data_IF_115419472487
#
_entry.id   IF_115419472487
#
_cell.length_a   1.000
_cell.length_b   1.000
_cell.length_c   1.000
_cell.angle_alpha   90.00
_cell.angle_beta   90.00
_cell.angle_gamma   90.00
#
_symmetry.space_group_name_H-M   'P 1'
#
loop_
_entity.id
_entity.type
_entity.pdbx_description
1 polymer ?
#
# COMPACT_ATOMS: atom_id res chain seq x y z
N UNK A 1 14.78 -29.40 -3.40
CA UNK A 1 13.32 -29.93 -3.25
C UNK A 1 12.65 -29.78 -4.23
N UNK A 2 12.71 -28.81 -4.48
CA UNK A 2 11.44 -27.86 -5.83
C UNK A 2 12.03 -28.61 -6.90
N UNK A 3 13.23 -28.66 -7.42
CA UNK A 3 13.66 -28.91 -8.96
C UNK A 3 12.91 -30.17 -9.19
N UNK A 4 13.07 -31.18 -8.61
CA UNK A 4 12.50 -32.66 -8.51
C UNK A 4 11.29 -32.66 -8.59
N UNK A 5 10.50 -31.84 -7.97
CA UNK A 5 8.81 -31.72 -7.48
C UNK A 5 8.20 -31.24 -9.11
N UNK A 6 8.86 -29.91 -9.77
CA UNK A 6 8.61 -29.21 -10.94
C UNK A 6 9.13 -30.19 -12.06
N UNK A 7 9.84 -31.22 -11.97
CA UNK A 7 10.29 -32.12 -12.94
C UNK A 7 9.23 -33.33 -13.26
N UNK A 8 8.52 -33.90 -11.67
CA UNK A 8 7.55 -34.20 -11.62
C UNK A 8 6.23 -33.93 -12.33
N UNK A 9 5.61 -33.39 -11.73
CA UNK A 9 4.53 -32.44 -12.36
C UNK A 9 4.68 -32.79 -13.79
N UNK A 10 5.66 -31.59 -14.62
CA UNK A 10 5.49 -32.16 -15.87
C UNK A 10 5.50 -33.41 -16.66
N UNK A 11 6.12 -34.81 -15.87
CA UNK A 11 6.29 -35.52 -16.22
C UNK A 11 5.08 -36.30 -16.15
N UNK A 12 4.40 -35.97 -14.91
CA UNK A 12 3.09 -36.62 -14.44
C UNK A 12 1.73 -35.88 -15.83
N UNK A 13 2.09 -34.80 -16.22
CA UNK A 13 1.21 -34.25 -17.44
C UNK A 13 1.78 -34.51 -18.90
N UNK A 14 2.42 -35.30 -18.96
CA UNK A 14 3.39 -36.03 -19.94
C UNK A 14 3.94 -34.57 -21.08
N UNK A 15 4.17 -33.46 -20.43
CA UNK A 15 4.50 -32.57 -21.52
C UNK A 15 5.61 -32.69 -21.78
N UNK A 16 6.45 -32.18 -23.18
CA UNK A 16 7.86 -32.28 -23.31
C UNK A 16 8.43 -30.49 -22.70
N UNK A 17 9.34 -30.76 -22.70
CA UNK A 17 10.32 -29.44 -21.91
C UNK A 17 10.29 -28.16 -22.80
N UNK A 18 9.90 -28.04 -24.20
CA UNK A 18 9.25 -27.34 -24.99
C UNK A 18 8.02 -26.43 -24.70
N UNK A 19 7.15 -27.59 -24.84
CA UNK A 19 5.81 -27.27 -24.49
C UNK A 19 5.64 -26.66 -23.39
N UNK A 20 6.14 -27.24 -22.04
CA UNK A 20 5.79 -26.58 -21.05
C UNK A 20 6.62 -25.15 -21.11
N UNK A 21 7.47 -24.67 -21.75
CA UNK A 21 7.93 -23.78 -21.84
C UNK A 21 7.23 -23.02 -22.97
N UNK A 22 6.35 -22.81 -23.55
CA UNK A 22 5.52 -22.36 -24.79
C UNK A 22 3.98 -22.05 -23.56
N UNK A 23 3.87 -22.56 -22.55
CA UNK A 23 2.62 -22.26 -22.14
C UNK A 23 3.56 -21.07 -20.50
N UNK A 24 4.14 -21.58 -20.12
CA UNK A 24 4.93 -20.51 -18.88
C UNK A 24 5.49 -18.96 -19.79
N UNK A 25 5.97 -19.20 -21.06
CA UNK A 25 6.53 -18.29 -21.76
C UNK A 25 7.93 -17.78 -20.90
N UNK A 26 8.52 -19.00 -20.59
CA UNK A 26 10.02 -19.29 -20.50
C UNK A 26 10.79 -20.42 -21.77
N UNK A 27 11.48 -20.28 -21.48
CA UNK A 27 12.77 -20.59 -22.43
C UNK A 27 13.02 -22.15 -22.10
N UNK A 28 12.67 -23.02 -23.36
CA UNK A 28 12.92 -24.67 -22.59
C UNK A 28 14.43 -25.36 -22.03
N UNK A 29 15.21 -24.35 -22.69
CA UNK A 29 16.84 -24.52 -21.83
C UNK A 29 16.80 -24.58 -20.52
N UNK A 30 16.00 -23.03 -19.99
CA UNK A 30 15.84 -22.41 -18.59
C UNK A 30 15.38 -23.62 -18.36
N UNK A 31 13.87 -24.12 -18.14
CA UNK A 31 13.03 -25.04 -18.03
C UNK A 31 14.02 -26.29 -17.58
N UNK A 32 14.95 -26.98 -17.72
CA UNK A 32 16.07 -27.98 -18.14
C UNK A 32 16.72 -27.92 -16.77
N UNK A 33 17.76 -26.57 -17.10
CA UNK A 33 17.89 -26.51 -15.89
C UNK A 33 17.50 -25.91 -14.53
N UNK A 34 16.43 -25.66 -14.72
CA UNK A 34 15.00 -25.54 -13.03
C UNK A 34 14.87 -27.08 -12.85
N UNK A 35 14.73 -27.99 -13.77
CA UNK A 35 14.62 -29.33 -13.32
C UNK A 35 16.06 -30.14 -12.90
N UNK A 36 16.71 -29.75 -13.26
CA UNK A 36 18.59 -30.13 -12.81
C UNK A 36 18.78 -29.78 -11.97
N UNK A 37 18.28 -28.41 -11.36
CA UNK A 37 18.84 -27.71 -10.23
C UNK A 37 19.99 -27.08 -9.92
N UNK A 38 20.35 -27.20 -11.74
CA UNK A 38 21.67 -25.88 -11.84
C UNK A 38 21.46 -24.43 -11.96
N UNK A 39 19.90 -24.24 -12.28
CA UNK A 39 19.76 -22.88 -11.71
C UNK A 39 18.20 -22.92 -10.56
N UNK A 40 18.68 -21.63 -10.05
CA UNK A 40 17.31 -21.36 -9.16
C UNK A 40 15.81 -20.67 -10.09
N UNK A 41 14.76 -21.04 -9.57
CA UNK A 41 13.53 -20.16 -9.81
C UNK A 41 13.46 -18.64 -9.30
N UNK A 42 12.87 -18.10 -9.97
CA UNK A 42 12.98 -16.69 -9.01
C UNK A 42 10.92 -16.82 -8.43
N UNK A 43 10.66 -16.45 -7.48
CA UNK A 43 9.84 -16.07 -6.89
C UNK A 43 8.61 -16.41 -7.95
N UNK A 44 8.65 -15.19 -8.91
CA UNK A 44 7.76 -14.98 -10.08
C UNK A 44 7.64 -16.14 -11.06
N UNK A 45 8.82 -16.86 -10.62
CA UNK A 45 8.63 -18.22 -11.90
C UNK A 45 7.50 -18.99 -11.09
N UNK A 46 8.01 -19.24 -9.77
CA UNK A 46 7.49 -20.69 -8.82
C UNK A 46 5.74 -20.12 -8.65
N UNK A 47 4.68 -18.88 -8.97
CA UNK A 47 4.15 -18.01 -8.92
C UNK A 47 3.01 -18.84 -10.69
N UNK A 48 4.00 -19.01 -11.60
CA UNK A 48 3.66 -19.19 -12.89
C UNK A 48 3.60 -20.82 -12.95
N UNK A 49 4.13 -21.25 -12.47
CA UNK A 49 4.00 -23.29 -12.23
C UNK A 49 2.96 -23.41 -11.19
N UNK A 50 2.87 -22.84 -10.23
CA UNK A 50 2.29 -23.11 -9.64
C UNK A 50 0.37 -22.51 -10.24
N UNK A 51 0.45 -21.61 -10.75
CA UNK A 51 -0.60 -21.38 -11.38
C UNK A 51 -1.32 -22.56 -13.01
N UNK A 52 -0.26 -22.54 -13.63
CA UNK A 52 0.22 -23.41 -14.56
C UNK A 52 -0.67 -25.06 -14.29
N UNK A 53 0.00 -25.76 -12.74
CA UNK A 53 -0.24 -26.97 -12.24
C UNK A 53 -1.15 -27.47 -11.72
N UNK A 54 -1.79 -25.94 -11.43
CA UNK A 54 -3.13 -25.97 -10.49
C UNK A 54 -2.73 -26.72 -8.98
N UNK A 55 -1.15 -26.75 -8.67
CA UNK A 55 -1.50 -27.23 -7.39
C UNK A 55 -1.88 -26.45 -5.92
N UNK A 56 -1.78 -27.08 -4.86
CA UNK A 56 -2.56 -26.89 -3.95
C UNK A 56 -1.97 -24.99 -3.68
N UNK A 57 -2.60 -23.72 -2.85
CA UNK A 57 -2.03 -22.78 -2.42
C UNK A 57 -0.52 -22.67 -2.41
N UNK A 58 0.33 -22.35 -2.41
CA UNK A 58 1.80 -21.92 -1.89
C UNK A 58 2.48 -23.02 -1.93
N UNK A 59 2.28 -24.30 -2.03
CA UNK A 59 2.74 -25.79 -2.37
C UNK A 59 4.15 -25.67 -2.93
N UNK A 60 4.70 -25.05 -4.51
CA UNK A 60 5.55 -25.21 -4.51
C UNK A 60 6.58 -23.72 -3.85
N UNK A 61 6.13 -22.66 -3.53
CA UNK A 61 6.61 -21.52 -2.71
C UNK A 61 7.08 -21.77 -1.53
N UNK A 62 6.02 -22.67 -0.69
CA UNK A 62 6.65 -23.45 -0.07
C UNK A 62 8.40 -24.03 -0.14
N UNK A 63 8.46 -25.24 -0.99
CA UNK A 63 9.67 -25.81 -1.13
C UNK A 63 10.54 -25.11 -1.70
N UNK A 64 10.03 -23.93 -3.06
CA UNK A 64 10.90 -22.85 -3.09
C UNK A 64 11.73 -22.07 -1.77
N UNK A 65 10.80 -21.31 -0.59
CA UNK A 65 11.69 -20.87 0.23
C UNK A 65 12.08 -21.98 0.67
N UNK A 66 11.64 -23.28 1.70
CA UNK A 66 13.19 -23.94 1.62
C UNK A 66 14.07 -24.16 1.15
N UNK A 67 14.29 -24.24 0.25
CA UNK A 67 15.41 -23.98 -0.89
C UNK A 67 16.72 -23.50 -0.63
N UNK A 68 15.85 -22.21 -0.39
CA UNK A 68 16.27 -20.49 -0.18
C UNK A 68 17.03 -20.69 1.25
N UNK A 69 16.24 -21.13 1.84
CA UNK A 69 16.67 -21.00 3.42
C UNK A 69 17.42 -22.09 3.91
N UNK A 70 17.38 -23.38 3.13
CA UNK A 70 18.52 -24.39 3.17
C UNK A 70 20.27 -24.00 2.49
N UNK A 71 19.90 -23.20 1.13
CA UNK A 71 20.59 -23.01 0.86
C UNK A 71 21.92 -21.77 1.67
N UNK A 72 21.10 -20.94 1.96
CA UNK A 72 21.71 -20.22 2.79
C UNK A 72 22.36 -20.43 4.20
N UNK A 73 21.81 -21.41 5.31
CA UNK A 73 22.12 -21.50 6.21
C UNK A 73 22.96 -23.57 6.25
N UNK A 74 23.35 -24.03 5.21
CA UNK A 74 23.68 -25.48 5.17
C UNK A 74 25.45 -24.93 5.32
N UNK A 75 26.11 -26.03 5.98
CA UNK A 75 27.25 -25.58 6.18
C UNK A 75 27.88 -25.10 7.47
N UNK A 76 26.52 -24.29 7.71
CA UNK A 76 27.08 -23.81 9.30
C UNK A 76 26.51 -24.59 10.38
N UNK A 77 27.91 -24.82 11.84
CA UNK A 77 27.18 -25.70 12.75
C UNK A 77 25.93 -25.26 13.20
N UNK A 78 25.64 -23.80 13.54
CA UNK A 78 24.74 -23.28 14.32
C UNK A 78 23.14 -23.14 13.56
N UNK A 79 23.16 -23.67 12.31
CA UNK A 79 21.75 -23.78 11.45
C UNK A 79 20.97 -24.10 12.45
N UNK A 80 20.86 -24.78 13.04
CA UNK A 80 19.81 -25.27 13.96
C UNK A 80 19.15 -23.86 14.96
N UNK A 81 20.53 -23.61 15.43
CA UNK A 81 20.14 -22.35 16.49
C UNK A 81 19.03 -21.34 15.81
N UNK A 82 19.81 -20.70 14.75
CA UNK A 82 19.12 -20.14 13.56
C UNK A 82 17.91 -20.14 13.25
N UNK A 83 17.31 -21.58 13.22
CA UNK A 83 16.37 -21.75 12.75
C UNK A 83 15.60 -22.04 13.76
N UNK A 84 15.60 -21.82 14.92
CA UNK A 84 14.56 -21.96 16.32
C UNK A 84 14.57 -20.74 16.23
N UNK A 85 15.77 -19.56 16.81
CA UNK A 85 15.48 -18.20 16.52
C UNK A 85 14.28 -17.41 15.42
N UNK A 86 14.64 -17.87 14.30
CA UNK A 86 13.31 -17.38 13.37
C UNK A 86 11.70 -18.20 14.04
N UNK A 87 12.00 -19.51 14.27
CA UNK A 87 10.59 -19.80 14.68
C UNK A 87 9.65 -19.15 15.49
N UNK A 88 10.67 -18.91 16.53
CA UNK A 88 9.99 -17.57 17.60
C UNK A 88 9.98 -16.94 17.45
N UNK A 89 10.30 -15.91 16.43
CA UNK A 89 10.27 -14.69 15.55
C UNK A 89 8.78 -14.55 14.86
N UNK A 90 8.44 -15.92 14.25
CA UNK A 90 7.54 -16.23 13.40
C UNK A 90 6.78 -16.50 14.04
N UNK A 91 6.48 -17.41 15.36
CA UNK A 91 5.44 -17.22 16.58
C UNK A 91 4.87 -16.04 16.86
N UNK A 92 6.13 -15.35 17.25
CA UNK A 92 5.63 -14.01 18.35
C UNK A 92 4.66 -13.31 17.15
N UNK A 93 5.46 -12.95 15.92
CA UNK A 93 4.43 -11.95 14.55
C UNK A 93 3.07 -12.89 14.73
N UNK A 94 3.06 -14.50 14.31
CA UNK A 94 1.57 -15.25 13.62
C UNK A 94 0.91 -14.63 15.03
N UNK A 95 1.07 -14.65 16.91
CA UNK A 95 0.53 -14.13 18.08
C UNK A 95 0.22 -13.06 17.55
N UNK A 96 0.83 -11.80 17.19
CA UNK A 96 0.40 -10.83 17.16
C UNK A 96 -0.46 -10.31 15.98
N UNK A 97 -0.50 -11.02 14.76
CA UNK A 97 -1.39 -11.52 13.80
C UNK A 97 -2.94 -12.12 14.03
N UNK A 98 -2.93 -13.30 15.03
CA UNK A 98 -3.97 -13.80 15.30
C UNK A 98 -4.76 -13.06 16.42
N UNK A 99 -3.93 -12.28 17.28
CA UNK A 99 -4.15 -11.27 18.38
C UNK A 99 -5.27 -9.95 17.39
N UNK A 100 -4.84 -9.90 16.24
CA UNK A 100 -5.30 -8.52 15.32
C UNK A 100 -6.62 -9.24 14.35
N UNK A 101 -6.55 -10.65 14.47
CA UNK A 101 -8.02 -11.23 13.72
C UNK A 101 -8.84 -11.45 14.40
N UNK A 102 -8.95 -10.93 16.12
CA UNK A 102 -9.47 -11.28 16.56
C UNK A 102 -10.39 -9.54 17.15
N UNK A 103 -9.72 -8.64 16.24
CA UNK A 103 -9.86 -7.07 16.80
C UNK A 103 -11.23 -7.08 15.97
N UNK A 104 -12.93 -6.86 17.24
CA UNK A 104 -13.92 -6.97 16.93
C UNK A 104 -14.04 -5.73 16.37
N UNK A 105 -14.32 -5.51 15.33
CA UNK A 105 -14.74 -3.98 14.94
C UNK A 105 -15.60 -3.50 15.58
N UNK A 106 -15.68 -2.07 16.05
CA UNK A 106 -16.87 -1.58 16.87
C UNK A 106 -18.68 -1.87 16.13
N UNK A 107 -19.54 -1.92 16.56
CA UNK A 107 -20.91 -2.26 16.19
C UNK A 107 -21.24 -0.76 14.78
N UNK A 108 -20.53 0.73 15.26
CA UNK A 108 -20.89 1.61 14.39
C UNK A 108 -19.68 1.52 13.09
N UNK A 109 -18.68 1.12 13.25
CA UNK A 109 -17.74 0.46 12.08
C UNK A 109 -18.34 -0.17 11.26
N UNK A 110 -19.03 -1.23 11.56
CA UNK A 110 -20.02 -2.56 11.04
C UNK A 110 -20.51 -1.45 10.29
N UNK A 111 -22.07 -1.06 10.72
CA UNK A 111 -23.23 0.02 10.22
C UNK A 111 -22.33 0.85 9.48
N UNK A 112 -20.93 1.39 9.53
CA UNK A 112 -20.70 2.59 8.71
C UNK A 112 -19.97 1.94 7.46
N UNK A 113 -19.80 0.33 7.02
CA UNK A 113 -19.18 -0.24 6.39
C UNK A 113 -20.11 -0.47 5.17
N UNK A 114 -21.60 -0.90 6.00
CA UNK A 114 -22.63 -1.22 5.23
C UNK A 114 -23.06 -0.35 4.60
N UNK A 115 -23.12 0.89 5.27
CA UNK A 115 -23.68 1.81 4.77
C UNK A 115 -22.68 2.24 2.94
N UNK A 116 -21.22 2.53 3.33
CA UNK A 116 -20.45 2.47 2.44
C UNK A 116 -20.31 1.48 0.99
N UNK A 117 -20.46 0.19 1.44
CA UNK A 117 -20.72 -1.01 0.20
C UNK A 117 -22.15 -0.75 -0.24
N UNK A 118 -23.33 -0.25 0.14
CA UNK A 118 -24.17 0.26 -0.32
C UNK A 118 -24.48 1.55 -1.44
N UNK A 119 -23.93 2.77 -0.80
CA UNK A 119 -23.51 3.67 -1.60
C UNK A 119 -22.64 3.35 -3.08
N UNK A 120 -21.63 2.58 -2.60
CA UNK A 120 -20.46 1.63 -4.30
C UNK A 120 -21.31 0.95 -4.69
N UNK A 121 -22.04 -0.07 -4.33
CA UNK A 121 -23.22 -0.48 -5.11
C UNK A 121 -24.12 0.50 -5.95
N UNK A 122 -24.78 1.62 -5.64
CA UNK A 122 -25.04 2.26 -6.25
C UNK A 122 -24.09 2.93 -7.22
N UNK A 123 -23.09 3.44 -6.99
CA UNK A 123 -22.21 3.73 -7.81
C UNK A 123 -22.08 3.27 -9.12
N UNK A 124 -21.74 1.38 -8.70
CA UNK A 124 -21.73 0.61 -9.94
C UNK A 124 -23.09 0.38 -11.10
N UNK A 125 -23.93 0.46 -10.10
CA UNK A 125 -24.95 0.03 -10.94
C UNK A 125 -25.07 1.00 -12.17
N UNK A 126 -24.65 2.43 -12.01
CA UNK A 126 -25.04 3.38 -12.61
C UNK A 126 -23.56 3.59 -13.99
N UNK A 127 -22.51 2.84 -13.93
CA UNK A 127 -21.61 2.27 -14.99
C UNK A 127 -21.94 1.52 -16.07
N UNK A 128 -21.64 1.95 -17.40
CA UNK A 128 -20.09 3.00 -17.46
C UNK A 128 -20.87 4.05 -17.37
N UNK A 129 -20.15 5.13 -16.29
CA UNK A 129 -20.52 6.84 -16.85
C UNK A 129 -19.26 7.44 -18.19
N UNK A 130 -20.67 8.36 -18.81
CA UNK A 130 -19.67 9.26 -19.56
C UNK A 130 -18.29 9.49 -19.11
N UNK A 131 -17.21 9.45 -19.96
CA UNK A 131 -15.89 9.44 -20.13
C UNK A 131 -15.56 11.09 -19.80
N UNK A 132 -16.50 12.25 -20.41
CA UNK A 132 -15.86 13.47 -20.18
C UNK A 132 -16.10 14.04 -18.90
N UNK A 133 -17.83 13.44 -18.33
CA UNK A 133 -18.13 13.66 -16.92
C UNK A 133 -17.31 12.93 -16.15
N UNK A 134 -16.63 11.69 -15.98
CA UNK A 134 -15.86 11.32 -15.05
C UNK A 134 -14.48 11.74 -15.25
N UNK A 135 -13.61 12.49 -16.29
CA UNK A 135 -13.08 13.22 -16.38
C UNK A 135 -13.16 14.69 -15.56
N UNK A 136 -14.09 15.45 -15.89
CA UNK A 136 -14.15 16.55 -14.66
C UNK A 136 -14.68 16.49 -13.46
N UNK A 137 -15.34 15.14 -12.83
CA UNK A 137 -15.11 14.55 -11.94
C UNK A 137 -13.94 14.19 -11.11
N UNK A 138 -13.30 13.69 -11.66
CA UNK A 138 -11.84 13.11 -11.25
C UNK A 138 -10.90 14.73 -11.40
N UNK A 139 -10.78 15.73 -11.75
CA UNK A 139 -10.24 17.20 -11.95
C UNK A 139 -10.50 17.74 -10.63
N UNK A 140 -11.76 17.80 -10.35
CA UNK A 140 -12.29 18.25 -9.45
C UNK A 140 -11.74 17.55 -8.14
N UNK A 141 -12.15 16.19 -7.13
CA UNK A 141 -11.87 15.81 -6.55
C UNK A 141 -10.31 15.28 -6.36
N UNK A 142 -9.34 15.37 -7.66
CA UNK A 142 -8.16 15.61 -7.36
C UNK A 142 -7.35 16.50 -6.85
N UNK A 143 -8.10 17.79 -7.73
CA UNK A 143 -7.66 18.69 -6.87
C UNK A 143 -7.83 19.25 -5.46
N UNK A 144 -9.28 18.83 -4.97
CA UNK A 144 -9.82 18.94 -3.56
C UNK A 144 -9.00 18.14 -2.84
N UNK A 145 -8.94 16.99 -3.18
CA UNK A 145 -7.65 15.91 -2.12
C UNK A 145 -6.04 16.87 -2.34
N UNK A 146 -5.94 17.49 -3.27
CA UNK A 146 -4.44 18.44 -3.37
C UNK A 146 -4.36 19.07 -2.40
N UNK A 147 -5.27 20.10 -2.53
CA UNK A 147 -5.76 20.97 -1.81
C UNK A 147 -5.41 20.53 0.20
N UNK A 148 -6.58 19.80 0.34
CA UNK A 148 -6.83 19.03 1.56
C UNK A 148 -5.44 18.57 2.63
N UNK A 149 -5.26 17.72 1.62
CA UNK A 149 -3.83 16.71 2.24
C UNK A 149 -2.72 17.85 2.46
N UNK A 150 -2.60 18.92 1.56
CA UNK A 150 -1.50 19.74 1.36
C UNK A 150 -1.31 20.68 2.93
N UNK A 151 -2.92 21.04 2.80
CA UNK A 151 -3.40 22.30 4.15
C UNK A 151 -3.11 21.07 5.16
N UNK A 152 -2.82 20.00 5.31
CA UNK A 152 -2.93 19.51 7.07
C UNK A 152 -1.53 19.56 6.99
N UNK A 153 -0.83 19.48 6.26
CA UNK A 153 0.86 20.17 5.96
C UNK A 153 0.92 21.62 6.69
N UNK A 154 0.08 22.11 6.18
CA UNK A 154 0.28 24.00 6.20
C UNK A 154 0.13 23.94 5.54
N UNK A 155 0.32 23.87 4.16
CA UNK A 155 0.38 24.57 3.31
C UNK A 155 -1.13 25.70 3.22
N UNK A 156 -0.73 27.10 2.65
CA UNK A 156 -1.37 28.14 2.87
C UNK A 156 -2.52 28.72 1.72
N UNK A 157 -2.11 27.69 0.46
CA UNK A 157 -2.54 28.04 -0.82
C UNK A 157 -4.34 28.42 -0.40
N UNK A 158 -4.95 28.54 -0.98
CA UNK A 158 -6.71 28.00 -1.19
C UNK A 158 -7.19 27.42 -2.03
N UNK A 159 -8.09 26.65 -2.02
CA UNK A 159 -8.89 25.71 -2.94
C UNK A 159 -8.45 26.06 -4.62
N UNK A 160 -9.13 27.61 -4.32
CA UNK A 160 -9.24 27.96 -5.98
C UNK A 160 -7.51 28.29 -6.10
N UNK A 161 -6.18 28.98 -5.52
CA UNK A 161 -5.20 28.91 -5.70
C UNK A 161 -4.79 28.09 -6.24
N UNK A 162 -5.02 26.50 -5.59
CA UNK A 162 -4.56 25.19 -5.76
C UNK A 162 -5.34 24.65 -7.10
N UNK A 163 -5.90 24.99 -7.42
CA UNK A 163 -6.74 24.91 -8.72
C UNK A 163 -5.89 25.84 -10.32
N UNK A 164 -5.65 27.00 -9.87
CA UNK A 164 -4.72 27.84 -10.69
C UNK A 164 -3.41 27.33 -10.15
N UNK A 165 -2.74 26.92 -9.86
CA UNK A 165 -1.42 26.23 -9.71
C UNK A 165 -1.22 24.89 -10.56
N UNK A 166 -2.49 23.99 -10.03
CA UNK A 166 -1.67 22.98 -10.35
C UNK A 166 -2.28 22.54 -12.13
N UNK A 167 -3.61 23.25 -12.48
CA UNK A 167 -4.05 23.14 -13.79
C UNK A 167 -3.71 24.30 -14.96
N UNK A 168 -3.31 25.85 -14.30
CA UNK A 168 -3.02 26.61 -15.21
C UNK A 168 -1.55 26.88 -15.34
N UNK A 169 -0.61 26.87 -13.75
CA UNK A 169 0.51 26.52 -13.90
C UNK A 169 1.12 28.02 -13.50
N UNK A 170 -0.13 28.86 -12.68
CA UNK A 170 -0.19 30.43 -12.74
C UNK A 170 0.54 30.35 -11.12
N UNK A 171 1.24 31.37 -10.62
CA UNK A 171 2.25 31.71 -9.17
C UNK A 171 1.12 32.36 -8.97
N UNK A 172 0.71 31.93 -7.56
CA UNK A 172 0.04 33.18 -6.33
C UNK A 172 1.20 34.75 -5.72
N UNK A 173 0.85 35.44 -5.59
CA UNK A 173 1.25 36.69 -4.81
C UNK A 173 1.21 36.19 -3.93
N UNK A 174 2.14 36.85 -2.70
CA UNK A 174 2.28 36.08 -0.99
C UNK A 174 2.70 34.67 -0.72
N UNK A 175 2.70 33.88 -1.66
CA UNK A 175 2.57 32.50 -1.37
C UNK A 175 4.04 31.78 -1.95
N UNK A 176 4.92 30.97 -1.04
CA UNK A 176 6.21 30.51 -1.00
C UNK A 176 6.16 29.66 -2.14
N UNK A 177 7.27 29.86 -3.06
CA UNK A 177 7.99 28.77 -3.94
C UNK A 177 7.46 27.28 -3.54
N UNK A 178 8.15 26.99 -2.23
CA UNK A 178 7.97 25.15 -1.81
C UNK A 178 6.30 25.09 -1.63
N UNK A 179 4.96 25.84 -1.39
CA UNK A 179 3.99 25.33 -1.36
C UNK A 179 3.30 25.09 -2.87
N UNK A 180 4.05 25.73 -3.70
CA UNK A 180 3.37 25.69 -5.31
C UNK A 180 3.98 24.29 -5.35
N UNK A 181 5.22 24.01 -5.21
CA UNK A 181 6.03 23.16 -5.49
C UNK A 181 5.11 21.58 -4.83
N UNK A 182 4.83 22.33 -3.59
CA UNK A 182 4.08 20.76 -2.53
C UNK A 182 2.69 20.48 -3.48
N UNK A 183 2.22 21.75 -3.75
CA UNK A 183 0.96 21.30 -4.62
C UNK A 183 0.72 20.45 -6.23
N UNK A 184 2.16 21.11 -6.81
CA UNK A 184 2.03 20.38 -8.67
C UNK A 184 2.44 18.88 -7.66
N UNK A 185 3.42 18.83 -6.95
CA UNK A 185 4.46 17.10 -6.57
C UNK A 185 3.17 16.38 -5.99
N UNK A 186 2.39 16.69 -5.37
CA UNK A 186 1.25 16.22 -4.51
C UNK A 186 0.48 15.94 -6.02
N UNK A 187 -0.20 16.33 -7.16
CA UNK A 187 -1.08 15.98 -8.13
C UNK A 187 -0.38 15.22 -8.87
N UNK A 188 0.61 15.37 -9.40
CA UNK A 188 1.56 14.55 -10.30
C UNK A 188 1.11 13.16 -9.05
N UNK A 189 1.65 13.26 -7.81
CA UNK A 189 1.40 11.70 -7.12
C UNK A 189 0.04 11.40 -6.74
N UNK A 190 -1.34 12.33 -6.77
CA UNK A 190 -2.50 11.51 -7.64
C UNK A 190 -2.68 11.17 -8.52
N UNK A 191 -1.92 11.57 -9.42
CA UNK A 191 -2.18 11.50 -10.99
C UNK A 191 -1.64 9.87 -11.29
N UNK A 192 -0.77 9.71 -10.54
CA UNK A 192 0.19 8.29 -10.34
C UNK A 192 -0.60 7.25 -9.57
N UNK A 193 -1.10 7.79 -8.64
CA UNK A 193 -1.91 6.65 -7.93
C UNK A 193 -3.19 6.32 -8.79
N UNK A 194 -3.93 7.03 -9.56
CA UNK A 194 -5.06 6.88 -10.61
C UNK A 194 -4.73 5.95 -11.63
N UNK A 195 -3.19 5.82 -11.93
CA UNK A 195 -2.77 5.48 -13.15
C UNK A 195 -2.52 3.80 -12.59
N UNK A 196 -1.79 4.09 -11.74
CA UNK A 196 -1.58 2.74 -11.00
C UNK A 196 -2.69 1.87 -10.39
N UNK A 197 -3.78 2.55 -9.39
CA UNK A 197 -4.85 1.86 -9.36
C UNK A 197 -5.66 1.19 -10.58
N UNK A 198 -5.70 1.50 -11.89
CA UNK A 198 -6.29 0.77 -12.67
C UNK A 198 -5.16 -0.63 -13.17
N UNK A 199 -4.51 -1.00 -12.50
CA UNK A 199 -3.69 -1.88 -13.32
C UNK A 199 -3.82 -3.24 -12.35
N UNK A 200 -3.01 -4.43 -12.18
CA UNK A 200 -2.87 -5.18 -11.32
C UNK A 200 -1.41 -5.49 -10.63
N UNK A 201 -1.59 -4.40 -10.54
CA UNK A 201 0.03 -4.21 -9.88
C UNK A 201 -0.37 -4.42 -8.64
N UNK A 202 0.88 -5.48 -7.50
CA UNK A 202 0.64 -5.62 -6.15
C UNK A 202 1.60 -4.18 -5.44
N UNK A 203 0.76 -3.28 -4.37
CA UNK A 203 1.54 -2.35 -3.90
C UNK A 203 2.61 -2.95 -2.90
N UNK A 204 4.06 -2.51 -3.30
CA UNK A 204 5.05 -3.47 -2.74
C UNK A 204 5.70 -1.84 -2.19
N UNK A 205 7.32 -2.17 -1.21
CA UNK A 205 7.90 -1.20 -0.93
C UNK A 205 8.27 -0.18 -1.79
N UNK A 206 8.37 -0.46 -3.58
CA UNK A 206 9.06 0.78 -4.20
C UNK A 206 7.65 1.63 -4.63
N UNK A 207 6.74 0.97 -4.77
CA UNK A 207 5.20 1.69 -4.49
C UNK A 207 5.21 2.99 -3.59
N UNK A 208 5.33 2.50 -2.44
CA UNK A 208 5.81 3.40 -1.17
C UNK A 208 6.76 4.22 -1.66
N UNK A 209 7.81 4.56 -2.30
CA UNK A 209 9.19 5.18 -2.43
C UNK A 209 8.90 5.64 -3.16
N UNK A 210 8.07 5.51 -4.44
CA UNK A 210 7.57 6.36 -5.73
C UNK A 210 7.16 7.28 -5.40
N UNK A 211 5.92 6.77 -4.31
CA UNK A 211 5.16 7.94 -4.26
C UNK A 211 5.47 9.22 -2.91
N UNK A 212 6.26 8.29 -2.39
CA UNK A 212 7.35 9.48 -1.59
C UNK A 212 8.21 10.59 -2.70
N UNK A 213 8.68 9.92 -3.23
CA UNK A 213 9.95 10.85 -4.33
C UNK A 213 8.68 11.55 -5.14
N UNK A 214 7.58 11.26 -5.88
CA UNK A 214 7.13 12.02 -6.28
C UNK A 214 6.58 13.50 -5.34
N UNK A 215 6.48 13.03 -4.21
CA UNK A 215 5.53 14.18 -3.18
C UNK A 215 6.76 15.26 -2.90
N UNK A 216 7.96 14.76 -2.77
CA UNK A 216 9.40 15.76 -2.47
C UNK A 216 10.15 15.45 -3.48
N UNK A 217 10.13 15.51 -4.99
CA UNK A 217 11.30 15.35 -6.07
C UNK A 217 11.98 16.93 -6.13
N UNK A 218 10.94 17.58 -6.20
CA UNK A 218 11.17 19.19 -6.83
C UNK A 218 11.51 20.11 -5.28
N UNK A 219 11.40 19.14 -3.67
CA UNK A 219 11.51 20.30 -2.73
C UNK A 219 12.55 19.71 -2.09
N UNK A 220 13.01 18.91 -1.74
CA UNK A 220 14.28 17.84 -0.79
C UNK A 220 14.64 16.79 -1.61
N UNK A 221 15.72 16.96 -3.11
CA UNK A 221 15.67 16.09 -3.89
C UNK A 221 16.81 15.27 -3.13
N UNK A 222 17.84 15.33 -2.20
CA UNK A 222 18.46 14.23 -1.40
C UNK A 222 17.62 13.35 -0.93
N UNK A 223 16.56 13.73 -0.13
CA UNK A 223 16.36 12.66 0.72
C UNK A 223 14.67 12.05 0.06
N UNK A 224 14.22 12.69 -1.10
CA UNK A 224 13.28 12.18 -1.81
C UNK A 224 12.94 10.36 -2.17
N UNK A 225 12.34 9.86 -2.35
CA UNK A 225 11.94 8.23 -2.28
C UNK A 225 13.13 7.20 -1.33
N UNK A 226 13.57 8.06 -0.61
CA UNK A 226 14.74 7.44 0.13
C UNK A 226 14.65 7.42 1.89
N UNK A 227 14.56 6.04 2.79
CA UNK A 227 14.61 5.99 4.09
C UNK A 227 15.34 6.96 4.68
N UNK A 228 14.87 7.31 5.90
CA UNK A 228 16.01 8.34 6.56
C UNK A 228 16.98 7.42 7.56
N UNK A 229 18.11 7.88 7.60
CA UNK A 229 19.43 7.68 8.02
C UNK A 229 19.60 8.48 9.58
N UNK A 230 18.85 8.79 10.05
CA UNK A 230 18.88 9.79 11.24
C UNK A 230 17.51 9.67 12.46
N UNK A 231 17.76 9.66 13.33
CA UNK A 231 16.59 9.59 14.16
C UNK A 231 15.67 10.86 14.14
N UNK A 232 14.81 10.95 14.40
CA UNK A 232 13.06 12.00 13.92
C UNK A 232 12.67 11.90 15.04
N UNK A 233 11.53 12.68 15.65
CA UNK A 233 10.55 13.00 15.70
C UNK A 233 9.23 13.38 15.39
N UNK A 234 8.09 12.92 15.77
CA UNK A 234 6.84 13.93 15.66
C UNK A 234 6.54 14.75 16.34
N UNK A 235 6.34 15.98 15.80
CA UNK A 235 6.32 17.37 16.51
C UNK A 235 4.72 17.02 16.95
N UNK A 236 4.19 17.46 18.15
CA UNK A 236 3.06 17.50 19.16
C UNK A 236 2.45 15.51 19.18
N UNK A 237 3.48 15.06 18.67
CA UNK A 237 3.10 13.65 19.18
C UNK A 237 4.15 12.71 20.39
N UNK A 238 3.62 11.92 21.77
CA UNK A 238 3.72 11.18 22.13
C UNK A 238 4.59 9.80 21.64
N UNK A 239 4.08 9.68 20.78
CA UNK A 239 4.98 8.62 19.60
C UNK A 239 6.13 8.63 19.97
N UNK A 240 7.11 7.21 19.52
CA UNK A 240 8.51 7.45 18.94
C UNK A 240 8.49 6.37 18.37
N UNK A 241 8.71 7.26 16.48
CA UNK A 241 9.16 6.06 15.62
C UNK A 241 9.79 5.16 15.71
N UNK A 242 10.14 4.16 15.60
CA UNK A 242 11.28 2.89 15.31
C UNK A 242 13.07 3.55 15.48
N UNK A 243 13.95 3.03 15.44
CA UNK A 243 15.18 3.46 15.30
C UNK A 243 15.19 3.45 14.14
N UNK A 244 16.23 4.19 12.93
CA UNK A 244 16.54 4.63 11.78
C UNK A 244 16.94 3.69 11.11
N UNK A 245 17.95 2.57 11.85
CA UNK A 245 18.15 1.01 11.55
C UNK A 245 17.20 -0.19 11.50
N UNK A 246 16.26 0.33 11.95
CA UNK A 246 14.60 -0.74 11.95
C UNK A 246 14.23 -0.28 10.79
N UNK A 247 14.23 0.73 10.21
CA UNK A 247 12.84 1.26 9.45
C UNK A 247 12.80 0.08 8.10
N UNK A 248 13.93 -0.45 7.69
CA UNK A 248 13.79 -1.17 6.67
C UNK A 248 12.89 -2.69 7.06
N UNK A 249 13.35 -2.86 8.14
CA UNK A 249 12.47 -4.22 8.67
C UNK A 249 10.95 -4.18 8.67
N UNK A 250 11.06 -2.72 9.65
CA UNK A 250 9.11 -2.48 10.03
C UNK A 250 8.69 -2.02 8.24
N UNK A 251 9.13 -1.52 7.32
CA UNK A 251 8.82 -1.63 5.89
C UNK A 251 8.27 -3.04 5.36
N UNK A 252 9.48 -3.55 5.36
CA UNK A 252 8.92 -5.16 5.25
C UNK A 252 7.65 -5.87 5.82
N UNK A 253 7.44 -5.57 6.87
CA UNK A 253 6.28 -6.10 7.63
C UNK A 253 5.16 -5.03 7.33
N UNK A 254 5.37 -4.09 7.30
CA UNK A 254 4.25 -3.34 6.67
C UNK A 254 3.23 -4.38 5.29
N UNK A 255 4.40 -4.64 4.36
CA UNK A 255 4.34 -4.81 3.14
C UNK A 255 3.82 -6.67 3.00
N UNK A 256 4.24 -7.21 4.17
CA UNK A 256 3.58 -8.16 4.85
C UNK A 256 2.50 -8.46 5.38
N UNK A 257 2.17 -7.42 6.19
CA UNK A 257 0.88 -6.99 6.84
C UNK A 257 -0.17 -7.01 5.56
N UNK A 258 -0.12 -5.98 4.54
CA UNK A 258 -0.76 -5.77 3.29
C UNK A 258 -1.50 -7.08 2.51
N UNK A 259 0.21 -8.00 2.35
CA UNK A 259 0.20 -9.50 1.36
C UNK A 259 -0.91 -10.50 2.26
N UNK A 260 -1.01 -10.02 3.36
CA UNK A 260 -1.84 -11.16 4.95
C UNK A 260 -2.97 -10.69 4.51
N UNK A 261 -3.55 -9.45 4.56
CA UNK A 261 -4.66 -8.68 4.81
C UNK A 261 -5.60 -8.43 3.71
N UNK A 262 -4.63 -8.07 2.25
CA UNK A 262 -5.39 -7.31 1.31
C UNK A 262 -6.67 -8.72 0.85
N UNK A 263 -6.87 -9.66 0.93
CA UNK A 263 -8.08 -10.52 0.68
C UNK A 263 -9.18 -10.54 1.63
N UNK A 264 -8.72 -10.25 2.88
CA UNK A 264 -9.72 -10.57 4.30
C UNK A 264 -10.32 -9.66 5.10
N UNK A 265 -9.37 -8.42 5.19
CA UNK A 265 -10.09 -7.48 5.67
C UNK A 265 -11.05 -6.28 4.33
N UNK A 266 -11.67 -5.70 4.85
CA UNK A 266 -12.74 -4.73 4.48
C UNK A 266 -11.26 -3.18 3.54
N UNK A 267 -11.66 -3.44 2.25
CA UNK A 267 -10.56 -2.71 1.59
C UNK A 267 -10.32 -0.90 2.34
N UNK A 268 -11.49 -0.56 2.73
CA UNK A 268 -11.73 0.62 4.00
C UNK A 268 -10.73 0.74 5.39
N UNK A 269 -11.11 -0.41 6.16
CA UNK A 269 -10.28 -0.85 7.18
C UNK A 269 -8.94 -0.74 6.50
N UNK A 270 -8.38 -1.99 5.71
CA UNK A 270 -6.87 -1.78 5.17
C UNK A 270 -6.29 -0.25 4.78
N UNK A 271 -6.89 -0.02 4.06
CA UNK A 271 -6.64 1.18 3.91
C UNK A 271 -6.21 2.00 5.31
N UNK A 272 -7.18 2.27 6.26
CA UNK A 272 -7.06 3.07 7.51
C UNK A 272 -5.74 2.49 8.43
N UNK A 273 -5.79 0.91 8.57
CA UNK A 273 -4.36 0.57 9.08
C UNK A 273 -2.89 0.63 7.92
N UNK A 274 -2.94 0.50 6.65
CA UNK A 274 -1.55 0.42 5.95
C UNK A 274 -1.32 2.20 6.32
N UNK A 275 -2.50 3.30 6.04
CA UNK A 275 -2.22 4.25 6.73
C UNK A 275 -1.64 4.73 7.73
N UNK A 276 -2.20 4.27 8.97
CA UNK A 276 -1.43 4.70 10.63
C UNK A 276 -0.11 3.78 10.80
N UNK A 277 -0.13 2.86 9.97
CA UNK A 277 1.24 2.02 10.29
C UNK A 277 1.99 2.69 9.65
N UNK A 278 2.51 3.27 8.23
CA UNK A 278 3.06 3.59 7.80
C UNK A 278 3.65 5.07 8.64
N UNK A 279 2.83 5.65 8.37
CA UNK A 279 2.86 7.24 9.52
C UNK A 279 3.68 6.59 11.16
N UNK A 280 3.21 5.54 11.80
CA UNK A 280 3.95 4.95 12.83
C UNK A 280 5.29 4.61 12.90
N UNK A 281 5.49 4.17 11.56
CA UNK A 281 7.03 4.18 11.39
C UNK A 281 7.82 5.33 11.04
N UNK A 282 7.30 5.74 10.04
CA UNK A 282 7.80 6.88 9.87
C UNK A 282 9.17 6.91 9.04
N UNK A 283 9.21 6.90 7.83
CA UNK A 283 10.15 5.80 7.56
C UNK A 283 11.19 7.12 6.81
N UNK A 284 10.39 8.14 6.60
CA UNK A 284 11.44 9.40 6.02
C UNK A 284 11.64 10.65 6.55
N UNK A 285 12.14 11.11 6.12
CA UNK A 285 12.82 13.27 7.26
C UNK A 285 11.20 13.31 6.75
N UNK A 286 10.65 14.33 5.70
CA UNK A 286 9.12 14.73 5.58
C UNK A 286 8.54 13.86 4.80
N UNK A 287 7.10 14.40 4.13
CA UNK A 287 5.82 13.76 3.72
C UNK A 287 5.54 12.53 4.14
N UNK A 288 5.87 12.10 4.83
CA UNK A 288 5.22 10.87 5.88
C UNK A 288 4.09 11.05 5.30
N UNK A 289 2.98 12.00 6.20
CA UNK A 289 1.82 12.09 5.66
C UNK A 289 1.04 12.09 5.10
N UNK A 290 1.60 12.37 3.72
CA UNK A 290 1.15 12.82 2.10
C UNK A 290 1.18 11.65 1.65
N UNK A 291 2.65 11.05 1.89
CA UNK A 291 2.64 9.74 1.61
C UNK A 291 1.73 8.33 1.75
N UNK A 292 1.33 8.54 2.88
CA UNK A 292 0.42 7.65 3.55
C UNK A 292 -1.10 7.75 3.44
N UNK A 293 -1.20 8.82 3.27
CA UNK A 293 -2.94 9.17 2.62
C UNK A 293 -2.95 8.77 1.37
N UNK A 294 -1.75 9.10 0.35
CA UNK A 294 -1.70 8.60 -1.16
C UNK A 294 -1.98 7.11 -1.12
N UNK A 295 -1.05 6.23 -0.32
CA UNK A 295 -1.64 4.82 0.06
C UNK A 295 -2.41 4.66 0.40
N UNK A 296 -3.18 5.13 1.21
CA UNK A 296 -4.20 5.12 2.24
C UNK A 296 -5.47 4.73 0.20
N UNK A 297 -5.64 6.00 -0.30
CA UNK A 297 -6.31 6.31 -1.48
C UNK A 297 -5.84 5.22 -2.55
N UNK A 298 -4.96 5.07 -2.50
CA UNK A 298 -4.28 3.87 -3.91
C UNK A 298 -5.12 2.44 -3.44
N UNK A 299 -5.10 2.22 -2.37
CA UNK A 299 -5.89 0.91 -1.69
C UNK A 299 -7.26 1.19 -1.85
N UNK A 300 -8.12 1.92 -1.63
CA UNK A 300 -9.23 2.70 -1.85
C UNK A 300 -9.39 2.63 -4.06
N UNK A 301 -9.02 3.19 -4.57
CA UNK A 301 -9.00 3.13 -5.91
C UNK A 301 -9.23 1.79 -6.59
N UNK A 302 -7.61 0.96 -6.17
CA UNK A 302 -7.68 -0.51 -6.50
C UNK A 302 -8.68 -1.48 -6.09
N UNK A 303 -9.85 -1.00 -5.17
CA UNK A 303 -10.92 -1.64 -4.88
C UNK A 303 -12.35 -0.79 -5.09
N UNK A 304 -12.15 -0.27 -6.13
CA UNK A 304 -13.11 0.89 -7.03
C UNK A 304 -13.79 1.77 -6.14
N UNK A 305 -13.38 1.75 -4.64
CA UNK A 305 -13.42 3.12 -3.74
C UNK A 305 -13.02 4.42 -4.64
N UNK A 306 -13.74 5.43 -4.35
CA UNK A 306 -12.86 6.93 -5.03
C UNK A 306 -12.00 7.37 -3.62
N UNK A 307 -11.38 8.62 -4.36
CA UNK A 307 -10.39 9.15 -2.97
C UNK A 307 -11.47 9.78 -1.46
N UNK A 308 -10.81 9.03 -0.77
CA UNK A 308 -11.35 9.29 0.86
C UNK A 308 -10.39 11.30 1.01
N UNK A 309 -11.09 12.03 1.15
CA UNK A 309 -10.90 13.33 1.21
C UNK A 309 -10.95 13.72 3.08
N UNK A 310 -9.56 13.38 3.89
CA UNK A 310 -9.46 13.89 5.29
C UNK A 310 -9.13 15.50 5.35
N UNK A 311 -10.15 15.94 5.83
CA UNK A 311 -10.42 17.67 6.01
C UNK A 311 -9.21 18.17 6.30
N UNK A 312 -8.48 19.24 5.66
CA UNK A 312 -7.49 20.11 6.70
C UNK A 312 -7.99 21.42 7.72
N UNK A 313 -8.61 21.47 7.64
CA UNK A 313 -9.38 23.15 8.87
C UNK A 313 -9.13 22.40 10.17
N UNK A 314 -8.63 23.10 10.88
CA UNK A 314 -8.22 23.09 12.33
C UNK A 314 -8.87 21.80 12.93
N UNK A 315 -10.26 22.22 12.93
CA UNK A 315 -11.36 20.91 13.77
C UNK A 315 -10.53 19.09 13.21
N UNK A 316 -11.08 19.18 11.97
CA UNK A 316 -10.57 18.02 11.30
C UNK A 316 -9.05 17.40 11.44
N UNK A 317 -7.88 18.27 11.66
CA UNK A 317 -6.88 18.29 11.60
C UNK A 317 -6.48 17.59 12.72
N UNK A 318 -7.04 18.22 14.06
CA UNK A 318 -6.96 18.16 15.15
C UNK A 318 -7.54 16.45 15.59
N UNK A 319 -8.89 16.06 15.13
CA UNK A 319 -8.99 15.02 15.11
C UNK A 319 -8.50 13.99 14.69
N UNK A 320 -7.93 14.32 13.15
CA UNK A 320 -6.74 13.56 12.44
C UNK A 320 -5.97 12.65 13.49
N UNK A 321 -5.35 13.84 13.99
CA UNK A 321 -3.91 13.48 15.05
C UNK A 321 -4.12 13.18 16.26
N UNK A 322 -5.11 13.61 16.97
CA UNK A 322 -6.08 12.82 17.62
C UNK A 322 -6.07 11.16 17.71
N UNK A 323 -6.54 10.90 16.63
CA UNK A 323 -6.96 9.44 16.15
C UNK A 323 -5.80 8.64 16.16
N UNK A 324 -4.50 9.32 15.33
CA UNK A 324 -3.51 8.75 14.92
C UNK A 324 -2.40 8.62 16.33
N UNK A 325 -2.71 9.63 17.26
CA UNK A 325 -1.92 9.54 18.77
C UNK A 325 -3.04 8.41 19.22
N UNK A 326 -3.94 8.05 19.44
CA UNK A 326 -4.60 7.00 19.77
C UNK A 326 -4.62 5.41 19.27
N UNK A 327 -4.19 5.54 17.87
CA UNK A 327 -3.31 4.41 17.44
C UNK A 327 -2.46 3.95 18.05
N UNK A 328 -1.23 4.70 17.61
CA UNK A 328 0.18 4.78 18.29
C UNK A 328 0.60 4.47 19.57
N UNK A 329 0.01 5.08 20.44
CA UNK A 329 0.50 5.15 21.70
C UNK A 329 -0.65 4.43 22.86
N UNK A 330 -1.50 4.34 22.64
CA UNK A 330 -3.20 3.58 22.98
C UNK A 330 -3.01 2.06 22.15
N UNK A 331 -2.70 1.81 20.92
CA UNK A 331 -3.36 0.85 20.47
C UNK A 331 -4.54 0.43 19.95
N UNK A 332 -5.08 1.55 19.96
CA UNK A 332 -6.90 2.08 19.89
C UNK A 332 -6.90 2.90 18.67
N UNK A 333 -6.68 1.55 17.17
CA UNK A 333 -6.84 1.66 15.65
C UNK A 333 -8.50 2.28 15.29
N UNK A 334 -9.57 1.71 16.81
CA UNK A 334 -11.04 2.06 16.41
C UNK A 334 -11.24 3.42 15.69
N UNK A 335 -10.63 4.22 16.47
CA UNK A 335 -11.14 5.87 16.33
C UNK A 335 -10.13 6.50 14.71
N UNK A 336 -8.73 5.79 14.32
CA UNK A 336 -8.73 6.10 13.11
C UNK A 336 -9.79 5.21 11.76
N UNK A 337 -9.41 4.44 12.43
CA UNK A 337 -10.71 3.57 11.10
C UNK A 337 -12.01 3.95 10.79
N UNK A 338 -12.49 4.60 11.78
CA UNK A 338 -13.86 5.41 11.96
C UNK A 338 -13.76 6.36 11.12
N UNK A 339 -12.71 7.52 11.60
CA UNK A 339 -12.19 8.57 11.12
C UNK A 339 -11.54 8.45 9.03
N UNK A 340 -11.34 7.25 8.92
CA UNK A 340 -11.11 7.40 7.27
C UNK A 340 -12.54 6.42 6.84
N UNK A 341 -13.37 5.73 7.64
CA UNK A 341 -14.92 5.28 7.00
C UNK A 341 -15.30 6.76 6.78
N UNK A 342 -15.49 7.72 7.58
CA UNK A 342 -16.15 8.56 7.62
C UNK A 342 -16.00 9.48 6.14
N UNK A 343 -15.15 9.85 6.03
CA UNK A 343 -13.88 10.55 4.90
C UNK A 343 -14.65 9.65 3.55
N UNK A 344 -14.22 7.96 3.49
CA UNK A 344 -14.78 7.47 2.67
C UNK A 344 -16.49 7.92 2.40
N UNK A 345 -16.85 7.56 3.35
CA UNK A 345 -18.95 7.99 2.90
C UNK A 345 -18.84 9.45 2.61
N UNK A 346 -18.35 10.13 2.76
CA UNK A 346 -18.41 11.65 2.72
C UNK A 346 -17.98 12.23 1.35
N UNK A 347 -16.86 11.52 0.81
CA UNK A 347 -16.44 11.48 -0.73
C UNK A 347 -17.42 10.53 -1.61
N UNK A 348 -18.10 9.16 -1.06
CA UNK A 348 -18.86 8.84 -2.55
C UNK A 348 -19.79 9.19 -1.84
N UNK A 349 -20.74 9.61 -0.97
CA UNK A 349 -22.07 10.13 -1.23
C UNK A 349 -21.99 11.90 -2.05
N UNK A 350 -20.87 12.36 -1.96
CA UNK A 350 -21.05 13.20 -2.99
C UNK A 350 -20.51 13.07 -4.51
N UNK A 351 -19.72 12.00 -4.59
CA UNK A 351 -19.25 11.66 -5.82
C UNK A 351 -20.99 10.98 -6.48
N UNK A 352 -21.92 10.64 -5.61
CA UNK A 352 -22.83 9.45 -6.18
C UNK A 352 -23.99 10.95 -6.47
N UNK A 353 -24.05 12.10 -5.55
CA UNK A 353 -25.15 12.68 -5.87
C UNK A 353 -24.49 13.48 -7.25
N UNK A 354 -23.20 13.77 -7.47
CA UNK A 354 -22.67 14.71 -8.89
C UNK A 354 -23.06 13.43 -10.15
N UNK A 355 -23.32 12.41 -10.05
CA UNK A 355 -23.59 11.46 -11.04
C UNK A 355 -24.71 10.91 -11.64
N UNK A 356 -25.42 11.32 -10.36
CA UNK A 356 -27.12 11.01 -10.43
C UNK A 356 -27.92 12.43 -10.89
#
# INVERSE_FOLDING_TARGET
MLSKKIKQLRIQKKLKLNELGSHLKIDSSLISRFESGTRKLTKLQVYKYEAFFKTKPNELLKEWMTDEIFGDLKGYAFANDVLSMVEDEISGYQKLLNKKKKQILTKNIVKLLDEIDTIKKQIDALKPLNNLQLKKLNEYFFTEYTFESNKIEGNTLTLQETFLVITEGITIGGKSVKEHLEAINHSDAVSFINEIAQGTELINERTIKDLHYLVLKSIETDHAGKYRNIEVRISGSKHLPPAFFDVPFKMQSLIAYFELNNKYLHPVILAADMHQILVGIHPFIDGNGRTSRLLMNLILLQNGYYIANIKGNLQSRLSYYKALESAHVNGNLSDFRLLVAKAVKSSLTEFYKLIK
#
